data_IF_461791020317
#
_entry.id   IF_461791020317
#
_cell.length_a   1.000
_cell.length_b   1.000
_cell.length_c   1.000
_cell.angle_alpha   90.00
_cell.angle_beta   90.00
_cell.angle_gamma   90.00
#
_symmetry.space_group_name_H-M   'P 1'
#
loop_
_entity.id
_entity.type
_entity.pdbx_description
1 polymer ?
#
# COMPACT_ATOMS: atom_id res chain seq x y z
N UNK A 1 -15.58 11.01 7.33
CA UNK A 1 -14.91 11.17 5.77
C UNK A 1 -13.15 11.67 6.69
N UNK A 2 -12.39 11.39 6.36
CA UNK A 2 -10.93 11.41 6.54
C UNK A 2 -10.54 13.16 6.27
N UNK A 3 -10.86 13.96 7.19
CA UNK A 3 -10.61 15.83 6.91
C UNK A 3 -9.20 16.22 6.97
N UNK A 4 -8.59 16.66 6.81
CA UNK A 4 -6.78 17.24 6.59
C UNK A 4 -6.98 18.09 8.10
N UNK A 5 -8.11 17.99 8.73
CA UNK A 5 -8.05 18.57 10.08
C UNK A 5 -8.12 17.69 11.44
N UNK A 6 -7.73 16.45 11.24
CA UNK A 6 -8.17 15.34 11.89
C UNK A 6 -6.48 15.13 12.04
N UNK A 7 -6.12 14.72 13.33
CA UNK A 7 -4.49 14.66 13.77
C UNK A 7 -4.34 13.02 13.19
N UNK A 8 -5.22 12.48 13.74
CA UNK A 8 -5.05 11.00 13.25
C UNK A 8 -6.09 10.83 12.15
N UNK A 9 -5.86 10.47 11.07
CA UNK A 9 -6.58 10.27 9.62
C UNK A 9 -7.26 8.60 10.57
N UNK A 10 -6.77 7.68 10.60
CA UNK A 10 -7.70 6.42 11.12
C UNK A 10 -7.31 6.25 12.85
N UNK A 11 -8.59 7.36 13.21
CA UNK A 11 -8.58 7.32 14.64
C UNK A 11 -8.70 6.06 15.66
N UNK A 12 -8.66 5.95 16.50
CA UNK A 12 -8.94 4.42 16.94
C UNK A 12 -10.71 4.64 18.05
N UNK A 13 -10.51 4.35 19.30
CA UNK A 13 -12.37 4.38 19.65
C UNK A 13 -11.93 5.85 20.17
N UNK A 14 -11.63 6.31 21.10
CA UNK A 14 -10.65 7.82 20.94
C UNK A 14 -10.78 8.49 20.09
N UNK A 15 -10.82 9.35 19.80
CA UNK A 15 -10.81 10.06 18.41
C UNK A 15 -9.30 10.58 18.45
N UNK A 16 -8.83 11.03 19.41
CA UNK A 16 -7.53 11.50 20.11
C UNK A 16 -6.63 10.57 19.74
N UNK A 17 -6.41 9.66 19.55
CA UNK A 17 -5.99 8.59 19.54
C UNK A 17 -5.63 7.44 17.76
N UNK A 18 -4.45 7.54 17.45
CA UNK A 18 -4.13 6.80 16.29
C UNK A 18 -4.76 5.41 16.32
N UNK A 19 -5.42 4.71 15.45
CA UNK A 19 -5.54 3.05 15.51
C UNK A 19 -4.29 2.08 16.03
N UNK A 20 -4.77 1.90 16.67
CA UNK A 20 -3.39 0.53 17.50
C UNK A 20 -3.34 0.04 15.70
N UNK A 21 -2.08 -0.49 15.86
CA UNK A 21 -1.63 -0.72 14.24
C UNK A 21 -1.88 -2.65 14.13
N UNK A 22 -2.65 -3.42 15.29
CA UNK A 22 -3.15 -4.75 14.81
C UNK A 22 -4.41 -4.31 14.96
N UNK A 23 -5.08 -3.85 14.66
CA UNK A 23 -6.30 -3.43 14.92
C UNK A 23 -7.37 -3.61 13.71
N UNK A 24 -7.09 -3.62 12.43
CA UNK A 24 -6.59 -3.48 11.02
C UNK A 24 -6.73 -4.68 10.46
N UNK A 25 -4.81 -5.00 10.64
CA UNK A 25 -4.70 -6.78 10.62
C UNK A 25 -6.07 -8.07 11.38
N UNK A 26 -6.55 -7.23 12.44
CA UNK A 26 -7.71 -8.33 13.18
C UNK A 26 -8.82 -8.18 12.34
N UNK A 27 -9.21 -6.53 12.00
CA UNK A 27 -10.33 -6.59 11.37
C UNK A 27 -10.58 -7.82 10.08
N UNK A 28 -9.22 -7.31 9.08
CA UNK A 28 -9.12 -7.70 8.11
C UNK A 28 -9.17 -9.60 8.22
N UNK A 29 -8.56 -10.23 9.05
CA UNK A 29 -9.09 -11.51 9.66
C UNK A 29 -9.97 -11.98 9.54
N UNK A 30 -10.42 -11.22 10.50
CA UNK A 30 -12.38 -11.59 11.21
C UNK A 30 -13.39 -11.10 9.47
N UNK A 31 -12.96 -10.39 9.05
CA UNK A 31 -13.39 -10.27 7.85
C UNK A 31 -13.11 -11.40 6.60
N UNK A 32 -12.06 -12.31 6.43
CA UNK A 32 -11.99 -13.22 5.60
C UNK A 32 -12.66 -14.38 6.22
N UNK A 33 -12.40 -14.38 7.54
CA UNK A 33 -12.76 -15.92 8.49
C UNK A 33 -14.40 -16.33 8.37
N UNK A 34 -15.32 -14.54 8.07
CA UNK A 34 -16.64 -14.76 8.02
C UNK A 34 -16.83 -15.38 6.50
N UNK A 35 -16.15 -14.64 5.29
CA UNK A 35 -16.30 -14.83 3.95
C UNK A 35 -15.34 -15.48 2.92
N UNK A 36 -15.06 -16.30 4.09
CA UNK A 36 -13.85 -17.80 2.91
C UNK A 36 -13.96 -18.07 1.89
N UNK A 37 -15.34 -17.98 1.56
CA UNK A 37 -16.24 -18.82 0.44
C UNK A 37 -15.48 -17.60 -0.81
N UNK A 38 -15.65 -16.30 -0.50
CA UNK A 38 -15.60 -15.10 -1.50
C UNK A 38 -14.08 -15.51 -1.86
N UNK A 39 -13.43 -16.11 -0.96
CA UNK A 39 -11.72 -15.92 -1.38
C UNK A 39 -11.43 -17.10 -1.92
N UNK A 40 -9.88 -17.19 -2.83
CA UNK A 40 -9.68 -18.33 -3.73
C UNK A 40 -8.23 -18.81 -3.01
N UNK A 41 -8.53 -18.73 -1.77
CA UNK A 41 -7.29 -19.16 -0.22
C UNK A 41 -7.38 -18.00 0.90
N UNK A 42 -6.20 -18.63 1.55
CA UNK A 42 -6.16 -17.65 2.66
C UNK A 42 -5.77 -16.22 2.42
N UNK A 43 -6.12 -15.06 3.01
CA UNK A 43 -5.71 -13.68 2.86
C UNK A 43 -5.53 -12.89 3.96
N UNK A 44 -4.83 -11.82 4.09
CA UNK A 44 -4.48 -11.65 4.90
C UNK A 44 -4.01 -9.97 5.04
N UNK A 45 -4.17 -8.72 5.99
CA UNK A 45 -3.97 -7.70 5.17
C UNK A 45 -2.45 -7.35 4.53
N UNK A 46 -1.69 -7.88 4.67
CA UNK A 46 -0.13 -7.91 3.78
C UNK A 46 -0.33 -8.51 2.64
N UNK A 47 -1.29 -9.00 2.01
CA UNK A 47 -1.60 -9.54 0.75
C UNK A 47 -2.54 -8.22 0.24
N UNK A 48 -2.73 -7.05 0.46
CA UNK A 48 -3.27 -6.22 -0.06
C UNK A 48 -1.53 -5.02 -0.89
N UNK A 49 -0.48 -5.57 -0.26
CA UNK A 49 1.01 -4.48 -0.03
C UNK A 49 1.20 -5.28 -1.23
N UNK A 50 1.48 -6.76 -1.14
CA UNK A 50 2.10 -8.06 -2.18
C UNK A 50 1.32 -7.60 -3.45
N UNK A 51 -0.12 -7.79 -3.85
CA UNK A 51 -0.69 -7.61 -4.87
C UNK A 51 -0.42 -6.10 -5.23
N UNK A 52 -0.68 -5.18 -4.56
CA UNK A 52 -0.28 -3.31 -5.05
C UNK A 52 1.22 -3.94 -5.81
N UNK A 53 2.45 -4.35 -5.32
CA UNK A 53 3.72 -4.27 -5.76
C UNK A 53 3.58 -4.98 -6.88
N UNK A 54 3.24 -6.22 -6.77
CA UNK A 54 2.70 -7.25 -7.94
C UNK A 54 2.26 -6.32 -9.18
N UNK A 55 1.19 -6.15 -9.00
CA UNK A 55 0.36 -5.05 -10.43
C UNK A 55 1.08 -4.09 -10.93
N UNK A 56 1.92 -3.46 -9.69
CA UNK A 56 2.57 -2.06 -10.25
C UNK A 56 3.73 -2.78 -11.16
N UNK A 57 4.19 -4.34 -10.84
CA UNK A 57 4.95 -4.47 -12.37
C UNK A 57 4.70 -4.91 -13.46
N UNK A 58 3.03 -5.05 -13.06
CA UNK A 58 2.24 -5.49 -14.37
C UNK A 58 2.10 -3.94 -15.73
N UNK A 59 2.18 -3.23 -14.77
CA UNK A 59 2.02 -1.73 -14.99
C UNK A 59 3.42 -1.40 -15.64
N UNK A 60 4.67 -1.77 -15.59
CA UNK A 60 5.83 -1.28 -16.15
C UNK A 60 6.53 -0.39 -14.89
N UNK A 61 6.03 -0.83 -13.65
CA UNK A 61 6.58 0.09 -12.71
C UNK A 61 8.10 -0.59 -12.18
N UNK A 62 9.26 -0.05 -12.45
CA UNK A 62 10.61 -0.78 -12.60
C UNK A 62 10.60 -1.51 -10.74
N UNK A 63 11.70 -2.54 -10.86
CA UNK A 63 11.77 -2.99 -9.33
C UNK A 63 11.82 -1.64 -8.28
N UNK A 64 13.07 -1.36 -8.69
CA UNK A 64 13.74 -0.11 -7.90
C UNK A 64 12.65 0.57 -7.41
N UNK A 65 11.74 1.64 -8.44
CA UNK A 65 10.61 2.56 -7.79
C UNK A 65 9.83 1.89 -7.09
N UNK A 66 9.52 0.74 -7.53
CA UNK A 66 8.64 0.12 -6.49
C UNK A 66 8.82 -0.39 -5.11
N UNK A 67 10.55 -0.74 -4.93
CA UNK A 67 10.82 -0.93 -4.01
C UNK A 67 10.98 0.45 -2.95
N UNK A 68 11.16 1.46 -4.08
CA UNK A 68 11.38 3.10 -3.09
C UNK A 68 10.02 3.08 -2.58
N UNK A 69 8.77 3.13 -2.89
CA UNK A 69 7.37 3.62 -3.41
C UNK A 69 6.86 2.94 -1.87
N UNK A 70 7.57 1.51 -1.78
CA UNK A 70 7.07 1.02 -0.78
C UNK A 70 7.61 1.06 0.85
N UNK A 71 9.26 1.49 0.69
CA UNK A 71 9.68 2.23 1.31
C UNK A 71 10.48 0.64 2.09
N UNK A 72 10.89 -0.05 1.09
CA UNK A 72 11.93 -1.03 1.12
C UNK A 72 13.15 -0.67 1.56
N UNK A 73 13.85 -1.04 2.81
CA UNK A 73 15.39 -0.77 2.91
C UNK A 73 16.44 -1.47 2.16
N UNK A 74 17.09 -0.69 1.20
CA UNK A 74 18.16 -0.86 0.52
C UNK A 74 19.20 -1.35 1.31
N UNK A 75 19.72 -2.85 1.21
CA UNK A 75 21.24 -3.16 1.82
C UNK A 75 21.95 -3.02 1.25
N UNK A 76 22.22 -2.56 0.12
CA UNK A 76 23.94 -2.49 -0.75
C UNK A 76 24.50 -1.34 0.26
N UNK A 77 25.60 -0.89 0.06
CA UNK A 77 26.58 0.22 1.06
C UNK A 77 26.26 1.22 0.04
N UNK A 78 25.98 1.10 -1.43
CA UNK A 78 25.82 2.72 -2.03
C UNK A 78 24.40 3.15 -1.50
N UNK A 79 23.45 2.71 -1.53
CA UNK A 79 22.08 3.07 -1.03
C UNK A 79 22.39 3.51 0.21
N UNK A 80 22.68 2.84 1.16
CA UNK A 80 23.30 3.21 2.52
C UNK A 80 24.11 4.37 2.85
N UNK A 81 25.11 4.60 1.77
CA UNK A 81 25.90 5.30 2.57
C UNK A 81 25.84 6.58 1.62
N UNK A 82 25.56 6.71 0.60
CA UNK A 82 25.97 7.77 -0.57
C UNK A 82 24.65 8.10 -1.34
N UNK A 83 23.53 6.86 -1.30
CA UNK A 83 21.76 7.83 -2.26
C UNK A 83 21.24 8.44 -1.51
N UNK A 84 20.98 9.87 -1.01
CA UNK A 84 20.75 10.75 -0.21
C UNK A 84 19.64 11.43 -1.35
N UNK A 85 19.56 10.75 -2.44
CA UNK A 85 18.24 11.49 -3.16
C UNK A 85 17.11 10.47 -2.80
N UNK A 86 16.04 11.17 -2.64
CA UNK A 86 14.67 10.99 -1.79
C UNK A 86 13.60 10.34 -3.67
N UNK A 87 13.70 10.59 -3.97
CA UNK A 87 13.46 9.76 -5.57
C UNK A 87 12.09 10.67 -5.58
N UNK A 88 11.13 11.74 -4.90
CA UNK A 88 9.96 11.96 -4.77
C UNK A 88 9.68 12.43 -6.23
N UNK A 89 10.41 12.54 -7.34
CA UNK A 89 9.65 13.37 -8.99
C UNK A 89 9.57 11.37 -9.33
N UNK A 90 10.48 10.59 -9.50
CA UNK A 90 10.30 9.51 -9.84
C UNK A 90 9.49 8.83 -8.88
N UNK A 91 9.12 8.44 -7.78
CA UNK A 91 8.04 8.04 -6.96
C UNK A 91 6.36 9.06 -7.58
N UNK A 92 6.19 9.65 -7.69
CA UNK A 92 5.02 10.46 -8.12
C UNK A 92 5.07 10.15 -9.64
N UNK A 93 5.80 10.49 -10.76
CA UNK A 93 5.96 10.13 -11.82
C UNK A 93 5.02 8.39 -12.13
N UNK A 94 5.91 7.57 -11.05
CA UNK A 94 5.34 6.37 -10.97
C UNK A 94 3.83 6.18 -10.36
N UNK A 95 3.67 7.05 -9.36
CA UNK A 95 2.71 6.76 -9.03
C UNK A 95 0.90 7.43 -9.80
N UNK A 96 1.54 7.92 -10.54
CA UNK A 96 0.38 8.89 -11.39
C UNK A 96 0.27 7.86 -13.02
N UNK A 97 1.36 6.66 -12.68
CA UNK A 97 0.89 5.49 -13.70
C UNK A 97 0.45 4.74 -13.23
N UNK A 98 0.82 4.37 -12.03
CA UNK A 98 -0.18 3.75 -11.29
C UNK A 98 -1.58 3.84 -10.96
N UNK A 99 -1.86 5.09 -10.87
CA UNK A 99 -3.13 5.41 -10.73
C UNK A 99 -4.13 5.21 -11.88
N UNK A 100 -3.44 5.99 -13.24
CA UNK A 100 -3.79 5.44 -14.80
C UNK A 100 -4.28 4.73 -14.71
N UNK A 101 -3.30 3.58 -14.60
CA UNK A 101 -3.62 1.82 -14.82
C UNK A 101 -4.18 1.42 -14.39
N UNK A 102 -4.71 1.78 -12.91
CA UNK A 102 -5.89 1.44 -12.03
C UNK A 102 -6.92 2.07 -12.28
N UNK A 103 -7.68 3.11 -12.92
CA UNK A 103 -8.63 3.76 -13.31
C UNK A 103 -8.73 2.91 -14.80
N UNK A 104 -8.04 2.58 -15.66
CA UNK A 104 -8.19 1.40 -16.82
C UNK A 104 -9.04 0.19 -16.34
N UNK A 105 -8.12 -0.39 -15.59
CA UNK A 105 -8.62 -1.61 -15.38
C UNK A 105 -9.54 -2.29 -14.22
N UNK A 106 -9.87 -0.70 -12.93
CA UNK A 106 -10.67 -0.73 -11.97
C UNK A 106 -11.95 -0.68 -12.45
N UNK A 107 -12.04 -0.86 -13.97
CA UNK A 107 -13.61 -1.00 -14.48
C UNK A 107 -13.89 -2.51 -14.25
N UNK A 108 -14.26 -2.57 -13.10
CA UNK A 108 -14.70 -3.94 -12.47
C UNK A 108 -16.19 -3.50 -12.20
N UNK A 109 -16.96 -4.08 -12.82
CA UNK A 109 -18.38 -4.42 -12.89
C UNK A 109 -19.03 -3.52 -12.42
N UNK A 110 -20.02 -2.70 -13.23
CA UNK A 110 -21.09 -2.24 -12.97
C UNK A 110 -22.33 -2.96 -12.78
#
# INVERSE_FOLDING_TARGET
MITAEDPHPFSGKDLNESIHTNSLSRAVTKLYSRHKKEFAGPFTLRDIRRTCKTLMGVAGISKEIRDRIQGHAFSDVSSKHYDRYDYFKEKQAALQVWAAWLEAEAKVVR
#
